data_IF_035457658645
#
_entry.id   IF_035457658645
#
_cell.length_a   1.000
_cell.length_b   1.000
_cell.length_c   1.000
_cell.angle_alpha   90.00
_cell.angle_beta   90.00
_cell.angle_gamma   90.00
#
_symmetry.space_group_name_H-M   'P 1'
#
loop_
_entity.id
_entity.type
_entity.pdbx_description
1 polymer ?
#
# COMPACT_ATOMS: atom_id res chain seq x y z
N UNK A 1 1.72 -43.32 21.39
CA UNK A 1 1.38 -42.75 22.62
C UNK A 1 0.23 -43.25 23.00
N UNK A 2 -0.74 -42.28 22.38
CA UNK A 2 -2.07 -42.18 22.73
C UNK A 2 -2.74 -43.75 22.54
N UNK A 3 -2.39 -44.36 21.44
CA UNK A 3 -2.58 -45.92 21.43
C UNK A 3 -2.14 -46.69 22.30
N UNK A 4 -0.80 -46.53 22.63
CA UNK A 4 -0.41 -47.10 24.16
C UNK A 4 -1.23 -46.81 25.48
N UNK A 5 -1.53 -45.69 25.42
CA UNK A 5 -2.61 -45.56 26.51
C UNK A 5 -4.28 -46.18 26.51
N UNK A 6 -4.44 -46.58 25.51
CA UNK A 6 -5.82 -47.33 25.48
C UNK A 6 -6.95 -46.58 24.76
N UNK A 7 -6.64 -45.21 24.23
CA UNK A 7 -8.07 -44.36 24.27
C UNK A 7 -8.78 -45.00 23.54
N UNK A 8 -9.98 -44.26 23.64
CA UNK A 8 -10.79 -44.75 22.65
C UNK A 8 -10.98 -44.45 21.42
N UNK A 9 -11.65 -45.03 20.40
CA UNK A 9 -11.69 -44.93 19.08
C UNK A 9 -12.15 -43.51 18.67
N UNK A 10 -12.91 -42.64 19.40
CA UNK A 10 -13.30 -41.21 19.32
C UNK A 10 -12.29 -40.72 19.14
N UNK A 11 -11.28 -40.55 19.95
CA UNK A 11 -9.96 -39.98 20.03
C UNK A 11 -9.21 -40.38 18.90
N UNK A 12 -8.80 -42.24 18.58
CA UNK A 12 -8.08 -42.34 17.82
C UNK A 12 -8.30 -41.79 15.92
N UNK A 13 -10.12 -41.84 16.00
CA UNK A 13 -10.44 -41.08 14.78
C UNK A 13 -9.76 -39.55 15.07
N UNK A 14 -9.83 -38.74 15.72
CA UNK A 14 -8.87 -37.64 15.55
C UNK A 14 -7.65 -37.11 15.49
N UNK A 15 -7.14 -38.20 16.50
CA UNK A 15 -5.34 -37.91 16.09
C UNK A 15 -4.86 -39.08 15.86
N UNK A 16 -4.98 -39.57 14.57
CA UNK A 16 -4.27 -40.53 13.79
C UNK A 16 -3.12 -41.28 14.03
N UNK A 17 -2.54 -42.19 13.94
CA UNK A 17 -1.14 -42.36 14.28
C UNK A 17 -0.32 -41.47 13.39
N UNK A 18 0.86 -41.26 13.81
CA UNK A 18 1.78 -40.50 13.05
C UNK A 18 2.83 -41.30 13.00
N UNK A 19 3.05 -41.59 11.24
CA UNK A 19 4.16 -42.13 10.17
C UNK A 19 5.61 -41.57 10.25
N UNK A 20 6.60 -42.18 10.17
CA UNK A 20 7.41 -41.42 9.52
C UNK A 20 7.26 -40.94 8.37
N UNK A 21 6.93 -41.35 7.48
CA UNK A 21 6.54 -40.49 6.75
C UNK A 21 5.81 -39.10 6.27
N UNK A 22 4.66 -39.24 7.28
CA UNK A 22 4.20 -37.48 7.57
C UNK A 22 4.75 -36.62 8.29
N UNK A 23 6.14 -37.32 8.47
CA UNK A 23 6.98 -35.92 9.08
C UNK A 23 8.01 -35.89 8.22
N UNK A 24 7.73 -36.60 6.81
CA UNK A 24 8.34 -35.68 5.97
C UNK A 24 8.28 -34.28 5.47
N UNK A 25 9.38 -33.40 5.34
CA UNK A 25 8.79 -32.07 5.26
C UNK A 25 8.73 -32.17 3.72
N UNK A 26 7.33 -31.70 3.23
CA UNK A 26 7.69 -31.44 1.96
C UNK A 26 7.74 -29.67 1.73
N UNK A 27 8.90 -29.50 1.67
CA UNK A 27 9.51 -27.96 1.60
C UNK A 27 8.23 -27.24 0.01
N UNK A 28 8.09 -28.27 -0.46
CA UNK A 28 7.06 -27.68 -1.40
C UNK A 28 6.25 -27.01 -1.10
N UNK A 29 4.92 -27.26 -0.43
CA UNK A 29 4.06 -26.56 0.33
C UNK A 29 4.14 -25.13 1.06
N UNK A 30 5.37 -24.83 1.29
CA UNK A 30 6.09 -23.69 2.25
C UNK A 30 6.52 -22.70 0.92
N UNK A 31 6.15 -22.77 -0.49
CA UNK A 31 6.95 -21.70 -1.63
C UNK A 31 5.73 -20.64 -1.39
N UNK A 32 5.58 -19.49 -0.93
CA UNK A 32 4.74 -18.87 -1.10
C UNK A 32 4.53 -18.49 -2.86
N UNK A 33 3.65 -18.44 -3.33
CA UNK A 33 2.95 -18.30 -4.92
C UNK A 33 3.50 -19.56 -5.68
N UNK A 34 3.19 -20.96 -5.46
CA UNK A 34 2.78 -22.09 -6.00
C UNK A 34 1.36 -22.03 -6.21
N UNK A 35 0.80 -21.73 -7.27
CA UNK A 35 -0.51 -21.69 -7.82
C UNK A 35 -0.83 -23.14 -8.22
N UNK A 36 0.35 -24.33 -8.07
CA UNK A 36 0.05 -25.71 -8.42
C UNK A 36 0.13 -26.78 -7.96
N UNK A 37 -0.03 -26.21 -6.12
CA UNK A 37 -0.01 -27.29 -5.02
C UNK A 37 -1.74 -27.43 -4.72
N UNK A 38 -2.60 -27.20 -5.16
CA UNK A 38 -3.88 -27.65 -4.56
C UNK A 38 -4.32 -29.15 -4.49
N UNK A 39 -3.22 -30.16 -4.93
CA UNK A 39 -3.46 -31.53 -4.63
C UNK A 39 -2.01 -32.22 -3.62
N UNK A 40 -1.43 -31.85 -3.44
CA UNK A 40 -0.19 -32.04 -2.63
C UNK A 40 -0.69 -32.57 -0.98
N UNK A 41 -1.33 -33.79 -1.03
CA UNK A 41 -1.50 -34.19 0.59
C UNK A 41 -0.92 -33.90 2.24
N UNK A 42 -1.23 -32.59 2.31
CA UNK A 42 -0.99 -32.14 3.71
C UNK A 42 -1.14 -33.16 4.48
N UNK A 43 0.02 -33.38 5.11
CA UNK A 43 0.09 -34.60 6.66
C UNK A 43 -1.20 -33.94 7.60
N UNK A 44 -2.15 -35.44 7.53
CA UNK A 44 -3.26 -35.05 8.27
C UNK A 44 -3.76 -34.06 9.27
N UNK A 45 -2.18 -34.40 10.39
CA UNK A 45 -2.43 -32.86 11.54
C UNK A 45 -2.31 -31.85 11.16
N UNK A 46 -1.46 -31.54 9.98
CA UNK A 46 -2.11 -29.86 10.06
C UNK A 46 -3.29 -29.62 9.44
N UNK A 47 -4.41 -30.24 9.45
CA UNK A 47 -5.79 -29.77 8.82
C UNK A 47 -6.58 -30.56 10.17
N UNK A 48 -5.62 -30.80 11.26
CA UNK A 48 -6.55 -31.60 12.30
C UNK A 48 -7.45 -30.33 13.02
N UNK A 49 -7.61 -29.08 13.20
CA UNK A 49 -8.25 -27.97 13.57
C UNK A 49 -9.32 -27.44 12.92
N UNK A 50 -8.97 -27.41 11.27
CA UNK A 50 -9.66 -27.13 10.35
C UNK A 50 -10.85 -27.78 10.34
N UNK A 51 -10.71 -29.06 10.16
CA UNK A 51 -12.48 -29.87 10.05
C UNK A 51 -13.35 -29.78 11.20
N UNK A 52 -12.45 -29.27 11.77
CA UNK A 52 -13.60 -29.04 13.55
C UNK A 52 -13.90 -28.07 13.96
N UNK A 53 -13.34 -26.84 13.53
CA UNK A 53 -13.70 -25.32 13.11
C UNK A 53 -14.45 -25.34 12.19
N UNK A 54 -15.45 -25.85 11.45
CA UNK A 54 -16.35 -25.43 10.59
C UNK A 54 -17.60 -25.07 11.31
N UNK A 55 -17.31 -25.56 12.69
CA UNK A 55 -18.83 -25.19 14.08
C UNK A 55 -17.81 -23.59 14.51
N UNK A 56 -16.91 -23.34 14.57
CA UNK A 56 -16.36 -22.26 14.74
C UNK A 56 -15.94 -21.30 13.76
N UNK A 57 -17.27 -20.48 13.82
CA UNK A 57 -17.31 -19.37 12.63
C UNK A 57 -16.50 -18.43 12.92
N UNK A 58 -15.87 -18.27 14.06
CA UNK A 58 -15.15 -17.54 14.55
C UNK A 58 -13.42 -17.40 13.74
N UNK A 59 -13.02 -18.30 13.70
CA UNK A 59 -12.02 -18.30 12.45
C UNK A 59 -12.27 -17.51 11.35
N UNK A 60 -13.12 -18.32 10.63
CA UNK A 60 -13.51 -17.88 9.32
C UNK A 60 -13.99 -16.58 9.22
N UNK A 61 -14.26 -15.94 10.24
CA UNK A 61 -15.27 -14.28 10.34
C UNK A 61 -13.92 -13.68 11.08
N UNK A 62 -12.77 -13.68 11.62
CA UNK A 62 -11.37 -12.68 11.48
C UNK A 62 -10.89 -12.65 9.99
N UNK A 63 -10.66 -13.60 9.56
CA UNK A 63 -9.98 -13.72 8.11
C UNK A 63 -10.48 -12.97 6.89
N UNK A 64 -12.02 -13.02 7.06
CA UNK A 64 -13.27 -12.00 6.61
C UNK A 64 -13.02 -10.51 7.34
N UNK A 65 -12.88 -10.61 8.72
CA UNK A 65 -12.94 -8.95 8.82
C UNK A 65 -11.29 -8.41 8.46
N UNK A 66 -10.46 -9.30 8.85
CA UNK A 66 -8.77 -8.58 8.45
C UNK A 66 -9.30 -8.24 6.90
N UNK A 67 -9.58 -9.18 6.07
CA UNK A 67 -9.51 -8.91 4.92
C UNK A 67 -10.00 -7.66 4.50
N UNK A 68 -11.27 -7.25 5.14
CA UNK A 68 -12.38 -5.96 4.76
C UNK A 68 -11.86 -5.11 5.74
N UNK A 69 -11.17 -5.03 6.67
CA UNK A 69 -10.35 -4.07 7.12
C UNK A 69 -9.39 -3.23 6.58
N UNK A 70 -8.21 -4.45 6.08
CA UNK A 70 -7.23 -4.16 4.82
C UNK A 70 -8.02 -3.37 3.70
N UNK A 71 -9.21 -4.21 2.90
CA UNK A 71 -9.33 -3.59 2.12
C UNK A 71 -9.97 -2.16 2.00
N UNK A 72 -10.82 -1.67 3.20
CA UNK A 72 -11.11 -0.77 3.33
C UNK A 72 -9.79 0.46 4.07
N UNK A 73 -9.18 -0.33 4.43
CA UNK A 73 -7.84 0.98 4.59
C UNK A 73 -7.08 1.52 3.56
N UNK A 74 -7.22 0.57 2.61
CA UNK A 74 -6.50 0.88 1.43
C UNK A 74 -7.38 1.91 0.96
N UNK A 75 -8.65 1.54 0.57
CA UNK A 75 -9.63 2.67 -0.41
C UNK A 75 -9.51 3.86 1.02
N UNK A 76 -10.05 4.06 1.99
CA UNK A 76 -9.92 4.94 2.80
C UNK A 76 -8.36 5.89 2.41
N UNK A 77 -7.39 5.60 2.08
CA UNK A 77 -5.83 6.14 1.72
C UNK A 77 -5.88 6.56 0.39
N UNK A 78 -6.61 5.58 -0.42
CA UNK A 78 -6.66 6.46 -1.70
C UNK A 78 -7.71 7.43 -1.93
N UNK A 79 -8.67 7.79 -1.26
CA UNK A 79 -9.61 8.47 -1.30
C UNK A 79 -8.59 9.66 -0.72
N UNK A 80 -8.02 9.77 0.21
CA UNK A 80 -6.85 10.58 1.09
C UNK A 80 -5.73 11.28 -0.27
N UNK A 81 -5.27 10.41 -0.48
CA UNK A 81 -4.02 10.68 -1.43
C UNK A 81 -5.09 11.30 -2.42
N UNK A 82 -5.81 11.22 -3.24
CA UNK A 82 -6.77 11.78 -4.33
C UNK A 82 -7.33 13.27 -3.65
N UNK A 83 -7.10 13.92 -2.71
CA UNK A 83 -7.28 14.97 -2.04
C UNK A 83 -6.46 15.58 -1.69
N UNK A 84 -5.30 14.88 -1.12
CA UNK A 84 -3.82 15.86 -1.33
C UNK A 84 -3.49 15.85 -2.76
N UNK A 85 -3.52 15.13 -3.52
CA UNK A 85 -2.80 15.34 -4.69
C UNK A 85 -3.18 16.65 -5.44
N UNK A 86 -4.78 16.71 -5.71
CA UNK A 86 -5.22 17.75 -5.95
C UNK A 86 -5.20 19.00 -5.23
N UNK A 87 -4.30 18.98 -3.49
CA UNK A 87 -4.22 20.03 -2.78
C UNK A 87 -2.70 20.51 -3.22
N UNK A 88 -2.16 19.81 -3.36
CA UNK A 88 -0.24 19.47 -3.81
C UNK A 88 0.04 20.27 -5.24
N UNK A 89 -0.99 19.74 -6.10
CA UNK A 89 -1.04 20.76 -7.51
C UNK A 89 -1.67 22.11 -7.67
N UNK A 90 -2.60 22.54 -6.62
CA UNK A 90 -2.78 23.47 -6.44
C UNK A 90 -1.67 24.83 -5.32
N UNK A 91 -1.11 23.65 -4.58
CA UNK A 91 -0.74 24.89 -3.90
C UNK A 91 1.03 24.97 -5.21
N UNK A 92 1.18 24.01 -5.88
CA UNK A 92 2.28 24.36 -6.52
C UNK A 92 2.44 25.20 -7.97
N UNK A 93 1.19 25.26 -7.89
CA UNK A 93 0.47 26.70 -9.11
C UNK A 93 0.39 28.35 -7.95
N UNK A 94 0.19 28.13 -6.96
CA UNK A 94 0.29 29.01 -6.22
C UNK A 94 1.75 29.31 -5.48
N UNK A 95 2.81 28.39 -5.21
CA UNK A 95 4.05 28.52 -5.66
C UNK A 95 4.45 29.67 -6.80
N UNK A 96 4.38 28.89 -7.55
CA UNK A 96 5.07 29.31 -8.54
C UNK A 96 4.34 30.65 -8.99
N UNK A 97 3.18 31.36 -8.72
CA UNK A 97 2.99 33.17 -8.77
C UNK A 97 3.61 33.38 -7.67
N UNK A 98 3.96 32.56 -6.54
CA UNK A 98 4.38 33.30 -5.69
C UNK A 98 5.61 33.54 -5.93
N UNK A 99 6.95 32.86 -6.09
CA UNK A 99 7.98 33.04 -6.75
C UNK A 99 8.04 34.25 -7.87
N UNK A 100 7.27 33.93 -8.91
CA UNK A 100 7.19 35.13 -9.90
C UNK A 100 6.57 36.68 -9.01
N UNK A 101 6.11 36.60 -8.41
CA UNK A 101 6.11 37.67 -7.27
C UNK A 101 7.34 38.37 -6.71
N UNK A 102 8.03 37.20 -6.41
CA UNK A 102 8.77 37.70 -5.61
C UNK A 102 9.93 37.89 -6.21
N UNK A 103 10.39 37.57 -7.44
CA UNK A 103 11.21 37.91 -8.63
C UNK A 103 10.79 39.37 -9.04
N UNK A 104 9.55 39.81 -9.15
CA UNK A 104 9.38 41.31 -9.42
C UNK A 104 9.71 42.08 -8.45
N UNK A 105 9.52 41.62 -7.39
CA UNK A 105 9.70 42.50 -6.00
C UNK A 105 11.67 43.18 -6.27
N UNK A 106 12.29 42.04 -6.60
CA UNK A 106 13.77 42.13 -6.85
C UNK A 106 14.16 42.45 -8.19
N UNK A 107 13.01 42.78 -9.35
CA UNK A 107 13.13 43.65 -10.35
C UNK A 107 13.28 45.05 -10.13
N UNK A 108 11.71 45.55 -9.47
CA UNK A 108 11.41 46.44 -9.49
C UNK A 108 12.61 47.24 -8.13
N UNK A 109 13.21 46.85 -7.09
CA UNK A 109 13.90 47.34 -5.93
C UNK A 109 15.38 47.20 -7.06
N UNK A 110 15.66 46.09 -7.87
CA UNK A 110 16.68 47.15 -8.50
C UNK A 110 17.40 47.53 -9.53
N UNK A 111 15.96 48.25 -10.11
CA UNK A 111 15.87 49.48 -11.08
C UNK A 111 16.42 50.88 -10.55
N UNK A 112 15.61 50.68 -8.76
CA UNK A 112 16.00 51.83 -7.80
C UNK A 112 17.42 52.11 -7.58
N UNK A 113 18.09 51.08 -8.24
CA UNK A 113 19.74 50.82 -7.53
C UNK A 113 20.51 50.66 -8.53
N UNK A 114 20.53 50.66 -9.49
CA UNK A 114 20.91 50.96 -10.89
C UNK A 114 21.72 49.59 -11.41
N UNK A 115 21.04 48.73 -10.96
CA UNK A 115 21.76 47.31 -11.07
C UNK A 115 20.68 46.84 -12.25
N UNK A 116 21.57 46.60 -13.70
CA UNK A 116 21.03 46.56 -14.92
C UNK A 116 21.11 44.59 -15.07
N UNK A 117 22.15 44.18 -14.51
CA UNK A 117 22.13 42.93 -14.53
C UNK A 117 21.47 42.11 -13.62
N UNK A 118 21.12 42.47 -12.54
CA UNK A 118 20.39 42.06 -11.31
C UNK A 118 18.59 41.60 -11.84
N UNK A 119 18.27 43.15 -12.78
CA UNK A 119 17.20 43.39 -13.30
C UNK A 119 17.14 42.17 -14.68
N UNK A 120 17.71 42.16 -15.53
CA UNK A 120 17.18 41.60 -16.68
C UNK A 120 17.28 40.04 -15.98
N UNK A 121 18.28 39.45 -15.19
CA UNK A 121 17.90 38.08 -14.69
C UNK A 121 17.06 38.24 -13.99
N UNK A 122 16.47 38.82 -13.26
CA UNK A 122 15.38 38.89 -12.02
C UNK A 122 13.77 38.33 -13.09
N UNK A 123 13.91 39.14 -14.26
CA UNK A 123 13.05 39.70 -15.22
C UNK A 123 12.87 38.68 -16.21
N UNK A 124 13.54 37.51 -16.03
CA UNK A 124 13.83 36.58 -16.70
C UNK A 124 13.38 35.42 -15.84
N UNK A 125 13.46 35.35 -14.69
CA UNK A 125 12.99 34.03 -13.63
C UNK A 125 11.55 34.35 -13.28
N UNK A 126 11.19 35.70 -13.69
CA UNK A 126 9.59 35.98 -13.27
C UNK A 126 9.35 35.55 -14.62
N UNK A 127 9.49 35.78 -15.67
CA UNK A 127 8.93 35.21 -16.99
C UNK A 127 9.08 32.93 -16.84
N UNK A 128 10.19 32.75 -16.36
CA UNK A 128 10.16 31.58 -16.08
C UNK A 128 9.18 30.68 -14.99
N UNK A 129 8.67 31.64 -13.91
CA UNK A 129 7.75 31.23 -12.95
C UNK A 129 6.25 31.38 -13.90
N UNK A 130 6.35 32.21 -14.32
CA UNK A 130 4.88 32.76 -14.83
C UNK A 130 4.64 31.31 -16.00
N UNK A 131 5.65 31.18 -16.57
CA UNK A 131 5.10 29.98 -17.85
C UNK A 131 5.31 28.74 -17.05
N UNK A 132 5.67 28.43 -15.94
CA UNK A 132 5.49 27.18 -15.28
C UNK A 132 4.06 27.54 -14.67
N UNK A 133 3.88 28.33 -13.91
CA UNK A 133 2.36 28.47 -13.75
C UNK A 133 1.03 28.52 -14.50
N UNK A 134 1.45 28.71 -15.56
CA UNK A 134 0.50 28.60 -17.13
C UNK A 134 0.48 27.06 -17.20
N UNK A 135 1.59 26.95 -17.43
CA UNK A 135 1.74 25.20 -18.32
C UNK A 135 1.21 24.39 -17.05
N UNK A 136 1.36 24.52 -15.73
CA UNK A 136 0.53 23.61 -14.51
C UNK A 136 -0.71 23.95 -14.49
N UNK A 137 -1.24 25.14 -14.52
CA UNK A 137 -2.80 25.38 -14.69
C UNK A 137 -3.47 24.83 -15.68
N UNK A 138 -3.04 24.96 -16.83
CA UNK A 138 -3.29 24.03 -18.57
C UNK A 138 -3.53 23.11 -18.19
N UNK A 139 -2.58 21.77 -17.34
CA UNK A 139 -2.23 20.68 -17.37
C UNK A 139 -3.51 20.58 -16.05
N UNK A 140 -3.38 20.45 -15.52
CA UNK A 140 -4.53 20.94 -14.20
C UNK A 140 -6.01 21.05 -14.60
N UNK A 141 -6.13 21.91 -15.89
CA UNK A 141 -7.58 21.78 -16.32
C UNK A 141 -7.97 21.13 -17.48
N UNK A 142 -7.16 20.09 -18.00
CA UNK A 142 -6.93 19.09 -19.06
C UNK A 142 -7.01 17.42 -17.99
N UNK A 143 -7.13 17.59 -16.61
CA UNK A 143 -7.20 16.26 -16.01
C UNK A 143 -8.94 16.40 -15.42
#
# INVERSE_FOLDING_TARGET
AMVALGTGADILGHYQELHKEDLAVQTAAFSQNAQEHCGTHLPWFWSINVLWDTESKSCMSEFYHIHWLQAKSVKDHWEEEEELVISEFQWAISFFRFQAKEWHKIQMGSSAIGAPGVWCYAARQRVMYLRLAKHAKHKWQAM
#
